data_IF_466716653689
#
_entry.id   IF_466716653689
#
_cell.length_a   1.000
_cell.length_b   1.000
_cell.length_c   1.000
_cell.angle_alpha   90.00
_cell.angle_beta   90.00
_cell.angle_gamma   90.00
#
_symmetry.space_group_name_H-M   'P 1'
#
loop_
_entity.id
_entity.type
_entity.pdbx_description
1 polymer ?
#
# COMPACT_ATOMS: atom_id res chain seq x y z
N UNK A 1 20.36 -1.52 5.88
CA UNK A 1 19.45 -1.85 5.12
C UNK A 1 19.32 -3.17 5.45
N UNK A 2 18.08 -3.77 4.95
CA UNK A 2 17.85 -5.04 5.22
C UNK A 2 18.05 -5.91 4.26
N UNK A 3 19.05 -7.29 4.14
CA UNK A 3 19.06 -7.79 3.26
C UNK A 3 18.05 -8.77 3.17
N UNK A 4 16.84 -9.30 3.70
CA UNK A 4 16.41 -10.28 4.36
C UNK A 4 15.19 -10.03 4.80
N UNK A 5 13.83 -9.95 4.11
CA UNK A 5 12.27 -9.83 4.90
C UNK A 5 12.24 -11.17 4.93
N UNK A 6 10.95 -11.61 6.07
CA UNK A 6 10.72 -12.83 6.92
C UNK A 6 11.71 -14.31 6.06
N UNK A 7 13.14 -13.72 6.20
CA UNK A 7 14.07 -15.02 5.76
C UNK A 7 14.06 -15.54 4.25
N UNK A 8 13.29 -14.08 3.47
CA UNK A 8 13.15 -14.65 1.87
C UNK A 8 14.52 -13.73 1.54
N UNK A 9 14.89 -14.13 0.27
CA UNK A 9 15.11 -12.63 -0.68
C UNK A 9 14.57 -11.79 -1.43
N UNK A 10 14.62 -10.72 -0.92
CA UNK A 10 14.37 -8.95 -0.71
C UNK A 10 13.12 -9.19 -2.61
N UNK A 11 13.91 -9.45 -3.20
CA UNK A 11 13.26 -9.72 -4.54
C UNK A 11 12.00 -10.96 -4.41
N UNK A 12 11.86 -12.12 -3.93
CA UNK A 12 10.83 -12.75 -3.77
C UNK A 12 10.01 -12.43 -2.72
N UNK A 13 10.19 -11.65 -1.53
CA UNK A 13 9.67 -11.09 -0.57
C UNK A 13 8.75 -10.32 -1.39
N UNK A 14 9.32 -9.16 -2.30
CA UNK A 14 8.45 -7.78 -2.97
C UNK A 14 7.53 -8.76 -4.02
N UNK A 15 7.89 -9.96 -4.62
CA UNK A 15 6.70 -10.31 -5.21
C UNK A 15 5.69 -10.70 -4.07
N UNK A 16 5.96 -11.30 -3.52
CA UNK A 16 4.89 -12.38 -2.30
C UNK A 16 3.90 -11.37 -2.10
N UNK A 17 4.54 -10.04 -1.15
CA UNK A 17 4.01 -8.73 -0.85
C UNK A 17 3.25 -8.31 -2.09
N UNK A 18 3.61 -8.36 -3.43
CA UNK A 18 2.86 -7.47 -4.66
C UNK A 18 1.45 -8.87 -4.99
N UNK A 19 1.36 -9.82 -4.57
CA UNK A 19 0.44 -10.94 -5.08
C UNK A 19 -0.55 -10.47 -3.78
N UNK A 20 -0.02 -10.78 -2.39
CA UNK A 20 -1.01 -10.06 -1.70
C UNK A 20 -1.68 -9.39 -1.53
N UNK A 21 -1.40 -8.44 -2.13
CA UNK A 21 -1.63 -6.65 -2.35
C UNK A 21 -2.86 -7.02 -3.83
N UNK A 22 -2.44 -7.46 -4.62
CA UNK A 22 -3.23 -7.83 -6.01
C UNK A 22 -4.41 -8.64 -5.74
N UNK A 23 -4.17 -9.31 -5.10
CA UNK A 23 -5.48 -10.86 -4.16
C UNK A 23 -6.20 -9.92 -3.22
N UNK A 24 -5.76 -8.77 -2.36
CA UNK A 24 -6.61 -8.27 -1.56
C UNK A 24 -7.22 -7.61 -1.70
N UNK A 25 -6.75 -6.96 -2.41
CA UNK A 25 -7.19 -5.36 -3.22
C UNK A 25 -8.45 -6.34 -4.51
N UNK A 26 -8.65 -7.43 -4.93
CA UNK A 26 -9.73 -7.92 -5.73
C UNK A 26 -10.91 -8.41 -4.81
N UNK A 27 -10.30 -9.01 -3.68
CA UNK A 27 -11.35 -9.16 -2.54
C UNK A 27 -12.42 -8.02 -2.10
N UNK A 28 -11.57 -7.16 -1.97
CA UNK A 28 -11.74 -6.07 -1.49
C UNK A 28 -13.21 -5.07 -2.72
N UNK A 29 -12.72 -5.41 -3.50
CA UNK A 29 -13.77 -4.62 -4.75
C UNK A 29 -14.85 -5.35 -5.01
N UNK A 30 -14.96 -6.58 -4.88
CA UNK A 30 -15.64 -7.57 -5.23
C UNK A 30 -16.68 -7.23 -3.71
N UNK A 31 -16.08 -7.23 -2.54
CA UNK A 31 -16.77 -6.84 -1.58
C UNK A 31 -17.76 -5.24 -1.45
N UNK A 32 -16.87 -4.60 -1.99
CA UNK A 32 -17.53 -3.43 -2.41
C UNK A 32 -18.47 -3.17 -2.99
N UNK A 33 -18.80 -3.77 -4.29
CA UNK A 33 -19.14 -4.12 -5.17
C UNK A 33 -20.92 -4.72 -4.57
N UNK A 34 -20.44 -5.67 -3.69
CA UNK A 34 -21.92 -5.68 -3.30
C UNK A 34 -22.90 -5.25 -2.25
N UNK A 35 -21.35 -4.55 -1.74
CA UNK A 35 -22.09 -3.10 -0.81
C UNK A 35 -22.23 -2.12 -1.43
N UNK A 36 -21.95 -1.45 -2.46
CA UNK A 36 -22.65 -0.78 -3.12
C UNK A 36 -23.77 -0.92 -3.96
N UNK A 37 -23.74 -2.08 -4.45
CA UNK A 37 -25.24 -2.75 -5.01
C UNK A 37 -26.59 -3.00 -4.01
N UNK A 38 -26.11 -3.21 -2.27
CA UNK A 38 -27.32 -3.20 -1.64
C UNK A 38 -26.98 -2.32 -0.33
N UNK A 39 -26.77 -0.99 -1.18
CA UNK A 39 -26.29 0.67 -0.77
C UNK A 39 -27.99 0.50 0.64
N UNK A 40 -28.80 0.35 0.06
CA UNK A 40 -30.03 0.40 1.20
C UNK A 40 -30.22 -0.44 2.65
N UNK A 41 -29.54 -1.70 2.65
CA UNK A 41 -29.60 -2.40 3.00
C UNK A 41 -28.51 -2.28 4.13
N UNK A 42 -27.58 -2.20 3.65
CA UNK A 42 -26.07 -1.62 4.19
C UNK A 42 -26.52 -0.01 4.72
N UNK A 43 -26.85 0.53 4.43
CA UNK A 43 -27.42 2.34 5.36
C UNK A 43 -28.32 1.91 6.78
N UNK A 44 -29.79 0.64 6.26
CA UNK A 44 -30.72 0.39 7.07
C UNK A 44 -29.65 -0.74 8.65
N UNK A 45 -28.67 -1.64 8.10
CA UNK A 45 -27.37 -1.55 9.35
C UNK A 45 -26.61 -0.81 10.09
N UNK A 46 -26.22 0.39 8.70
CA UNK A 46 -25.33 1.06 9.93
C UNK A 46 -26.60 2.56 10.88
N UNK A 47 -27.92 2.67 10.31
CA UNK A 47 -28.87 3.52 11.45
C UNK A 47 -29.37 2.60 12.40
N UNK A 48 -29.29 1.20 12.49
CA UNK A 48 -29.81 0.18 13.49
C UNK A 48 -28.94 0.02 14.50
N UNK A 49 -27.27 0.21 14.21
CA UNK A 49 -26.12 0.00 14.80
C UNK A 49 -25.91 1.45 15.95
N UNK A 50 -25.98 2.56 15.12
CA UNK A 50 -25.96 4.04 16.05
C UNK A 50 -27.00 4.22 16.65
N UNK A 51 -27.78 3.71 16.51
CA UNK A 51 -29.60 3.58 17.80
C UNK A 51 -29.91 4.79 18.17
N UNK A 52 -29.31 6.67 17.11
CA UNK A 52 -29.42 7.04 17.26
C UNK A 52 -30.92 7.81 16.80
N UNK A 53 -31.91 8.36 17.20
CA UNK A 53 -33.13 8.79 16.05
C UNK A 53 -33.02 9.92 15.55
N UNK A 54 -31.90 10.68 15.66
CA UNK A 54 -32.26 11.90 15.21
C UNK A 54 -31.09 11.41 13.53
N UNK A 55 -31.02 10.66 13.15
CA UNK A 55 -30.64 10.27 11.97
C UNK A 55 -31.02 9.44 11.24
N UNK A 56 -31.90 10.22 10.30
CA UNK A 56 -32.36 9.97 9.13
C UNK A 56 -31.74 8.90 7.66
N UNK A 57 -32.12 7.77 7.56
CA UNK A 57 -32.02 6.81 6.32
C UNK A 57 -31.51 7.70 5.14
N UNK A 58 -32.87 8.68 5.03
CA UNK A 58 -32.07 9.52 3.35
C UNK A 58 -30.76 10.31 3.79
N UNK A 59 -30.65 10.77 4.85
CA UNK A 59 -29.50 12.09 5.06
C UNK A 59 -28.00 10.64 5.01
N UNK A 60 -28.68 9.85 5.35
CA UNK A 60 -26.84 8.49 5.45
C UNK A 60 -26.76 8.45 3.81
N UNK A 61 -27.57 7.86 3.93
CA UNK A 61 -27.48 7.06 1.91
C UNK A 61 -26.95 8.14 1.09
N UNK A 62 -26.81 9.23 0.50
CA UNK A 62 -26.25 10.34 -0.18
C UNK A 62 -24.23 9.81 0.40
N UNK A 63 -24.20 10.13 1.74
CA UNK A 63 -23.17 10.15 2.20
C UNK A 63 -22.14 8.71 2.18
N UNK A 64 -23.02 7.72 2.11
CA UNK A 64 -22.69 6.67 2.23
C UNK A 64 -21.90 6.25 0.56
N UNK A 65 -22.53 6.51 -0.44
CA UNK A 65 -22.64 6.30 -1.89
C UNK A 65 -20.91 7.20 -1.98
N UNK A 66 -21.05 8.41 -1.80
CA UNK A 66 -19.39 9.28 -1.61
C UNK A 66 -18.53 8.33 -1.31
N UNK A 67 -19.08 7.84 0.12
CA UNK A 67 -17.31 7.27 0.57
C UNK A 67 -17.36 5.89 0.01
N UNK A 68 -17.86 5.38 -0.28
CA UNK A 68 -17.65 3.52 -0.82
C UNK A 68 -17.52 4.28 -2.31
N UNK A 69 -17.84 5.26 -2.82
CA UNK A 69 -17.51 5.65 -4.20
C UNK A 69 -15.74 5.70 -4.19
N UNK A 70 -15.76 6.39 -3.59
CA UNK A 70 -13.99 7.22 -3.23
C UNK A 70 -13.03 6.14 -3.05
N UNK A 71 -13.59 4.64 -1.73
CA UNK A 71 -13.18 3.81 -1.59
C UNK A 71 -12.30 2.68 -2.54
N UNK A 72 -13.74 2.64 -3.02
CA UNK A 72 -13.61 1.88 -4.49
C UNK A 72 -12.45 2.30 -5.45
N UNK A 73 -12.55 3.13 -5.71
CA UNK A 73 -11.27 4.41 -6.57
C UNK A 73 -10.17 4.42 -5.93
N UNK A 74 -10.18 4.55 -4.57
CA UNK A 74 -8.48 4.19 -3.80
C UNK A 74 -8.43 2.56 -3.77
N UNK A 75 -9.10 1.74 -3.47
CA UNK A 75 -8.65 0.21 -4.05
C UNK A 75 -8.25 -0.27 -5.37
N UNK A 76 -9.20 0.62 -6.46
CA UNK A 76 -8.50 0.11 -7.69
C UNK A 76 -7.08 1.03 -7.98
N UNK A 77 -6.39 2.13 -7.47
CA UNK A 77 -5.45 2.44 -7.64
C UNK A 77 -4.37 1.89 -6.55
N UNK A 78 -4.73 1.15 -5.21
CA UNK A 78 -3.86 0.37 -4.49
C UNK A 78 -3.72 -1.03 -5.61
N UNK A 79 -4.75 -1.77 -6.21
CA UNK A 79 -4.09 -2.60 -7.22
C UNK A 79 -3.13 -2.43 -8.38
N UNK A 80 -3.73 -1.37 -9.05
CA UNK A 80 -2.51 -0.84 -9.97
C UNK A 80 -1.26 -0.58 -9.61
N UNK A 81 -1.43 -0.11 -8.07
CA UNK A 81 0.29 0.12 -7.53
C UNK A 81 0.81 -1.42 -7.30
N UNK A 82 -0.01 -2.27 -6.49
CA UNK A 82 0.42 -3.15 -6.46
C UNK A 82 0.86 -4.48 -7.79
N UNK A 83 0.27 -3.95 -8.68
CA UNK A 83 0.78 -4.54 -10.29
C UNK A 83 2.00 -3.26 -10.91
N UNK A 84 2.43 -2.50 -10.47
CA UNK A 84 3.42 -1.57 -10.61
C UNK A 84 4.63 -2.50 -9.80
N UNK A 85 4.27 -2.62 -8.52
CA UNK A 85 5.26 -3.55 -7.56
C UNK A 85 5.97 -4.48 -8.39
N UNK A 86 5.18 -5.53 -8.61
CA UNK A 86 5.02 -6.77 -8.99
C UNK A 86 5.89 -6.96 -10.60
N UNK A 87 5.54 -5.60 -11.33
CA UNK A 87 6.68 -5.68 -12.10
C UNK A 87 7.78 -5.27 -12.13
N UNK A 88 7.73 -3.80 -11.74
CA UNK A 88 9.11 -3.49 -10.90
C UNK A 88 9.97 -4.16 -10.28
N UNK A 89 9.61 -5.33 -9.39
CA UNK A 89 10.62 -6.50 -8.28
C UNK A 89 11.28 -7.14 -9.66
N UNK A 90 10.23 -7.59 -10.71
CA UNK A 90 10.55 -8.39 -11.95
C UNK A 90 11.67 -7.91 -13.02
N UNK A 91 11.25 -6.67 -13.55
CA UNK A 91 12.04 -5.73 -14.05
C UNK A 91 13.36 -5.35 -13.88
N UNK A 92 13.15 -5.33 -12.40
CA UNK A 92 14.62 -4.43 -11.32
C UNK A 92 14.55 -3.22 -11.82
N UNK A 93 13.39 -2.42 -11.86
CA UNK A 93 13.09 -0.95 -12.51
C UNK A 93 12.15 -0.06 -11.11
N UNK A 94 13.08 0.52 -10.53
CA UNK A 94 13.15 0.89 -9.15
C UNK A 94 12.42 2.07 -9.12
N UNK A 95 11.54 2.73 -10.29
CA UNK A 95 10.70 3.91 -10.65
C UNK A 95 9.43 3.22 -10.48
N UNK A 96 9.02 2.33 -10.72
CA UNK A 96 7.78 1.24 -10.40
C UNK A 96 7.63 1.24 -9.59
N UNK A 97 8.15 0.58 -8.36
CA UNK A 97 8.15 0.66 -6.63
C UNK A 97 7.34 2.09 -5.88
N UNK A 98 7.83 2.51 -6.40
CA UNK A 98 7.06 4.12 -5.96
C UNK A 98 5.83 4.77 -5.61
N UNK A 99 4.82 4.04 -6.61
CA UNK A 99 3.36 4.68 -6.36
C UNK A 99 3.21 3.77 -5.55
N UNK A 100 3.05 2.34 -5.19
CA UNK A 100 3.13 1.43 -4.19
C UNK A 100 3.33 1.81 -2.71
N UNK A 101 4.88 2.19 -2.72
CA UNK A 101 5.64 3.33 -1.49
C UNK A 101 4.99 3.84 -1.24
N UNK A 102 4.28 5.00 -2.17
CA UNK A 102 3.97 6.60 -1.82
C UNK A 102 2.06 6.08 -1.13
N UNK A 103 1.71 4.94 -1.90
CA UNK A 103 0.33 5.24 -1.47
C UNK A 103 0.69 4.42 0.25
N UNK A 104 1.01 3.34 0.19
CA UNK A 104 1.28 2.85 1.65
C UNK A 104 1.92 3.90 2.59
N UNK A 105 2.96 4.92 2.37
CA UNK A 105 2.67 5.98 2.99
C UNK A 105 2.17 6.91 3.50
N UNK A 106 1.22 7.22 2.90
CA UNK A 106 -0.13 8.21 2.99
C UNK A 106 -0.86 7.28 4.14
N UNK A 107 -1.43 5.53 3.59
CA UNK A 107 -2.04 4.96 4.39
C UNK A 107 -1.09 4.82 5.45
N UNK A 108 0.08 4.48 5.65
CA UNK A 108 0.60 5.13 7.16
C UNK A 108 -0.13 6.35 8.10
N UNK A 109 0.44 7.13 7.04
CA UNK A 109 -0.10 8.56 7.92
C UNK A 109 -1.22 8.96 8.23
N UNK A 110 -2.51 8.50 7.34
CA UNK A 110 -4.19 8.68 7.80
C UNK A 110 -4.10 7.43 9.31
N UNK A 111 -3.91 6.34 8.71
CA UNK A 111 -3.72 5.59 10.14
C UNK A 111 -3.08 5.69 12.07
N UNK A 112 -2.35 7.15 11.45
CA UNK A 112 -1.47 7.33 12.52
C UNK A 112 -2.30 8.03 12.86
N UNK A 113 -2.63 8.97 12.28
CA UNK A 113 -3.78 10.60 12.75
C UNK A 113 -5.25 9.95 13.42
N UNK A 114 -5.57 8.53 12.58
CA UNK A 114 -6.91 7.85 13.08
C UNK A 114 -7.09 7.57 14.43
N UNK A 115 -5.68 6.69 14.67
CA UNK A 115 -5.20 5.91 15.86
C UNK A 115 -5.06 7.35 17.40
N UNK A 116 -4.52 8.25 16.88
CA UNK A 116 -4.26 9.49 17.79
C UNK A 116 -5.39 9.92 17.87
N UNK A 117 -6.81 9.88 17.19
CA UNK A 117 -8.00 10.78 17.48
C UNK A 117 -8.64 9.96 17.99
N UNK A 118 -8.63 8.18 18.07
CA UNK A 118 -9.09 6.85 19.16
C UNK A 118 -8.91 7.08 20.57
N UNK A 119 -7.65 7.50 20.53
CA UNK A 119 -6.76 7.72 21.78
C UNK A 119 -7.56 8.63 22.80
N UNK A 120 -7.46 10.54 22.01
CA UNK A 120 -8.40 11.08 22.36
C UNK A 120 -9.42 10.95 22.66
N UNK A 121 -10.61 10.40 21.98
CA UNK A 121 -11.35 9.40 22.47
C UNK A 121 -12.14 8.96 23.48
N UNK A 122 -11.18 8.31 23.58
CA UNK A 122 -10.77 7.00 24.70
C UNK A 122 -10.65 7.69 26.10
N UNK A 123 -9.32 8.65 26.24
CA UNK A 123 -9.28 9.74 27.09
C UNK A 123 -10.57 10.12 27.68
N UNK A 124 -11.25 10.84 26.78
CA UNK A 124 -12.69 11.72 26.62
C UNK A 124 -13.98 10.86 27.25
N UNK A 125 -13.97 9.92 26.97
CA UNK A 125 -15.00 9.09 27.57
C UNK A 125 -15.23 8.62 29.16
N UNK A 126 -14.05 8.12 29.76
CA UNK A 126 -13.92 7.56 30.66
C UNK A 126 -14.02 5.88 30.41
N UNK A 127 -13.89 5.39 29.48
CA UNK A 127 -13.96 3.64 29.34
C UNK A 127 -12.98 2.89 30.46
N UNK A 128 -13.32 2.30 30.57
CA UNK A 128 -12.57 1.32 31.72
C UNK A 128 -11.38 0.61 30.80
N UNK A 129 -9.98 0.72 31.01
CA UNK A 129 -9.40 0.41 30.00
C UNK A 129 -9.01 -0.95 29.90
N UNK A 130 -9.69 -2.07 30.09
CA UNK A 130 -9.30 -3.43 29.90
C UNK A 130 -10.23 -3.88 29.22
N UNK A 131 -11.80 -3.21 28.62
CA UNK A 131 -12.13 -3.15 27.23
C UNK A 131 -11.63 -3.20 26.09
N UNK A 132 -10.48 -2.12 26.08
CA UNK A 132 -10.12 -1.62 25.08
C UNK A 132 -8.76 -2.29 24.72
N UNK A 133 -7.80 -2.80 25.48
CA UNK A 133 -6.65 -3.55 25.59
C UNK A 133 -6.46 -4.13 24.32
N UNK A 134 -7.49 -5.04 24.13
CA UNK A 134 -7.53 -6.08 23.16
C UNK A 134 -7.38 -5.29 21.69
N UNK A 135 -7.93 -4.32 21.32
CA UNK A 135 -8.51 -3.30 20.26
C UNK A 135 -6.97 -2.78 20.29
N UNK A 136 -6.06 -2.22 21.26
CA UNK A 136 -5.31 -1.34 20.86
C UNK A 136 -3.83 -2.22 20.36
N UNK A 137 -4.07 -3.00 21.17
CA UNK A 137 -2.92 -4.36 21.38
C UNK A 137 -2.94 -4.71 19.72
N UNK A 138 -4.22 -5.28 19.03
CA UNK A 138 -3.95 -5.71 17.37
C UNK A 138 -3.97 -4.67 17.07
N UNK A 139 -4.33 -3.31 16.91
CA UNK A 139 -3.63 -1.59 15.84
C UNK A 139 -2.89 -2.08 15.92
N UNK A 140 -1.79 -1.94 17.30
CA UNK A 140 -0.35 -1.73 17.04
C UNK A 140 0.34 -2.76 16.40
N UNK A 141 -0.07 -3.75 16.44
CA UNK A 141 0.69 -5.12 16.11
C UNK A 141 0.56 -4.98 14.53
N UNK A 142 -0.94 -4.93 14.23
CA UNK A 142 -0.98 -3.77 12.33
C UNK A 142 -0.51 -3.13 12.12
N UNK A 143 -0.37 -2.27 13.10
CA UNK A 143 0.40 -0.98 12.60
C UNK A 143 1.93 -1.16 12.37
N UNK A 144 2.56 -2.01 13.53
CA UNK A 144 3.76 -2.14 13.59
C UNK A 144 4.73 -3.45 12.47
N UNK A 145 3.78 -4.43 11.71
CA UNK A 145 3.61 -5.32 10.49
C UNK A 145 3.56 -4.55 9.24
N UNK A 146 2.60 -3.41 8.95
CA UNK A 146 2.50 -2.44 8.28
C UNK A 146 3.90 -1.57 7.44
N UNK A 147 4.46 -1.35 8.93
CA UNK A 147 5.43 -0.38 8.55
C UNK A 147 6.88 -1.45 8.57
N UNK A 148 6.65 -2.54 9.13
CA UNK A 148 8.07 -3.41 8.83
C UNK A 148 7.52 -3.65 7.16
N UNK A 149 6.61 -4.09 6.70
CA UNK A 149 6.68 -4.13 5.14
C UNK A 149 7.04 -3.47 4.30
N UNK A 150 6.64 -1.79 4.99
CA UNK A 150 7.01 -0.63 4.15
C UNK A 150 8.45 -0.81 4.18
N UNK A 151 9.30 -0.57 5.28
CA UNK A 151 10.69 -0.46 5.20
C UNK A 151 11.23 -1.70 4.77
N UNK A 152 10.73 -3.20 4.46
CA UNK A 152 11.56 -4.14 3.51
C UNK A 152 11.57 -3.55 2.05
N UNK A 153 10.05 -3.02 1.47
CA UNK A 153 9.85 -2.44 0.28
C UNK A 153 11.14 -1.53 -0.37
N UNK A 154 10.88 -0.21 0.97
CA UNK A 154 11.83 0.48 0.72
C UNK A 154 13.16 -0.11 0.38
N UNK A 155 13.59 -0.96 1.50
CA UNK A 155 15.24 -1.52 1.18
C UNK A 155 15.30 -2.07 -0.11
N UNK A 156 14.29 -2.97 -0.56
CA UNK A 156 14.10 -3.24 -1.88
C UNK A 156 14.34 -2.19 -3.17
N UNK A 157 13.90 -1.31 -2.77
CA UNK A 157 13.95 0.06 -3.78
C UNK A 157 15.26 0.76 -3.30
N UNK A 158 16.03 0.59 -2.51
CA UNK A 158 17.29 1.06 -2.45
C UNK A 158 18.32 0.15 -2.93
N UNK A 159 18.25 -1.13 -2.64
CA UNK A 159 18.68 -2.12 -3.14
C UNK A 159 19.01 -2.04 -5.17
N UNK A 160 17.69 -2.47 -5.99
CA UNK A 160 17.44 -2.05 -6.45
C UNK A 160 18.32 -1.06 -7.87
N UNK A 161 18.26 0.24 -6.62
CA UNK A 161 18.97 1.63 -7.09
C UNK A 161 20.31 1.73 -7.21
N UNK A 162 20.60 0.81 -6.03
CA UNK A 162 22.41 1.11 -5.97
C UNK A 162 22.89 -0.20 -6.98
N UNK A 163 22.63 -1.03 -7.44
CA UNK A 163 22.77 -2.68 -8.34
C UNK A 163 22.36 -1.72 -9.89
N UNK A 164 22.10 -1.07 -10.30
CA UNK A 164 21.71 0.12 -11.48
C UNK A 164 22.68 1.13 -11.34
N UNK A 165 23.25 1.72 -10.40
CA UNK A 165 24.10 2.48 -10.24
C UNK A 165 25.35 2.05 -10.85
N UNK A 166 25.83 0.90 -10.09
CA UNK A 166 27.03 0.04 -10.17
C UNK A 166 26.90 -0.21 -11.94
N UNK A 167 26.11 -0.89 -12.37
CA UNK A 167 25.91 -1.03 -13.88
C UNK A 167 25.70 -0.25 -14.98
N UNK A 168 25.67 1.13 -14.65
CA UNK A 168 25.83 2.58 -15.42
C UNK A 168 26.96 2.64 -16.18
N UNK A 169 27.89 3.12 -15.47
CA UNK A 169 29.29 2.97 -15.59
C UNK A 169 29.96 1.91 -16.87
N UNK A 170 29.52 0.77 -16.42
CA UNK A 170 29.62 -0.60 -17.34
C UNK A 170 29.64 -0.38 -19.23
N UNK A 171 28.47 -0.36 -19.14
CA UNK A 171 27.77 -0.20 -20.44
C UNK A 171 28.16 1.49 -21.36
N UNK A 172 28.55 2.36 -20.65
CA UNK A 172 29.43 4.00 -21.13
C UNK A 172 30.49 3.56 -21.68
N UNK A 173 31.94 2.85 -21.04
CA UNK A 173 32.39 2.41 -21.58
C UNK A 173 33.01 1.68 -22.76
N UNK A 174 31.72 0.80 -23.01
CA UNK A 174 31.60 -0.40 -24.26
C UNK A 174 31.34 0.42 -25.35
N UNK A 175 30.51 1.50 -25.40
CA UNK A 175 30.19 1.83 -26.63
C UNK A 175 31.15 2.99 -26.93
N UNK A 176 32.29 3.50 -26.13
CA UNK A 176 33.49 4.31 -26.36
C UNK A 176 34.54 2.94 -27.18
N UNK A 177 34.92 1.90 -27.21
CA UNK A 177 35.41 1.33 -27.66
C UNK A 177 35.35 0.56 -28.89
N UNK A 178 33.96 1.01 -29.33
CA UNK A 178 33.53 0.26 -30.93
C UNK A 178 33.63 1.50 -31.66
N UNK A 179 33.90 2.72 -31.57
CA UNK A 179 34.10 3.58 -32.37
C UNK A 179 35.73 3.84 -32.96
N UNK A 180 36.64 2.91 -32.14
CA UNK A 180 37.69 3.06 -32.68
C UNK A 180 38.20 2.04 -33.19
N UNK A 181 38.06 2.43 -34.55
CA UNK A 181 38.00 1.33 -35.89
C UNK A 181 39.22 2.11 -36.80
N UNK A 182 40.93 2.26 -36.27
CA UNK A 182 41.51 2.49 -37.00
C UNK A 182 41.63 1.91 -38.41
N UNK A 183 41.53 2.86 -39.29
CA UNK A 183 41.59 2.72 -40.93
C UNK A 183 43.12 2.47 -41.17
N UNK A 184 43.52 1.57 -40.95
CA UNK A 184 44.44 0.80 -42.15
C UNK A 184 44.23 0.06 -43.27
N UNK A 185 44.03 0.93 -44.73
CA UNK A 185 44.39 0.25 -45.53
C UNK A 185 45.09 1.31 -46.56
N UNK A 186 46.67 1.39 -46.11
CA UNK A 186 47.33 0.63 -47.55
C UNK A 186 47.61 1.39 -48.52
N UNK A 187 49.36 1.44 -48.56
CA UNK A 187 50.18 1.57 -49.67
C UNK A 187 49.47 1.58 -50.77
#
# INVERSE_FOLDING_TARGET
MLTKLFCFRLNTAGVIIAWIGIVGSLFTTIILGICLGNIDELVKAMVKSWNDPDITEAEIRPYAIIVLSIYLALTVLQMLASGMLLIGTNKERHLWLLPWLFNNAISLAVGFIYNLSLWIMFLSKHMSFLSVLPSIILYFLSTAFSVYIFYGIYSLYKQIQATREEQRPLISNQDQVHHINPNYTST
#
